data_IF_940016093022
#
_entry.id   IF_940016093022
#
_cell.length_a   1.000
_cell.length_b   1.000
_cell.length_c   1.000
_cell.angle_alpha   90.00
_cell.angle_beta   90.00
_cell.angle_gamma   90.00
#
_symmetry.space_group_name_H-M   'P 1'
#
loop_
_entity.id
_entity.type
_entity.pdbx_description
1 polymer ?
#
# COMPACT_ATOMS: atom_id res chain seq x y z
N UNK A 1 23.04 14.49 -8.72
CA UNK A 1 22.18 13.75 -9.05
C UNK A 1 22.28 12.19 -8.57
N UNK A 2 22.30 11.44 -7.40
CA UNK A 2 22.86 10.24 -7.33
C UNK A 2 21.25 9.25 -7.65
N UNK A 3 21.72 8.42 -8.91
CA UNK A 3 20.03 7.40 -8.63
C UNK A 3 20.34 6.19 -7.17
N UNK A 4 19.44 6.95 -6.89
CA UNK A 4 18.53 6.05 -5.58
C UNK A 4 17.66 5.01 -5.64
N UNK A 5 18.80 4.14 -6.77
CA UNK A 5 17.94 2.45 -6.73
C UNK A 5 17.90 1.91 -5.55
N UNK A 6 17.02 1.37 -4.89
CA UNK A 6 16.53 0.56 -3.73
C UNK A 6 16.72 -0.91 -4.40
N UNK A 7 17.72 -1.88 -4.41
CA UNK A 7 17.96 -3.21 -4.19
C UNK A 7 17.42 -4.29 -3.63
N UNK A 8 16.47 -3.57 -2.46
CA UNK A 8 15.40 -4.29 -1.96
C UNK A 8 14.23 -4.64 -2.15
N UNK A 9 13.99 -3.78 -3.26
CA UNK A 9 12.50 -3.98 -4.28
C UNK A 9 12.80 -5.11 -5.07
N UNK A 10 12.28 -6.32 -5.04
CA UNK A 10 12.14 -7.33 -6.04
C UNK A 10 10.91 -8.02 -5.87
N UNK A 11 10.46 -9.30 -7.05
CA UNK A 11 9.29 -10.07 -6.64
C UNK A 11 9.77 -11.17 -5.79
N UNK A 12 8.83 -11.44 -4.89
CA UNK A 12 7.54 -10.99 -4.30
C UNK A 12 7.22 -9.60 -3.87
N UNK A 13 6.70 -8.77 -4.32
CA UNK A 13 6.31 -7.46 -3.92
C UNK A 13 5.71 -7.36 -2.44
N UNK A 14 6.21 -6.76 -1.42
CA UNK A 14 5.26 -6.10 -0.53
C UNK A 14 4.71 -5.32 -0.56
N UNK A 15 3.15 -5.39 -0.64
CA UNK A 15 2.44 -4.29 -0.62
C UNK A 15 2.09 -4.03 1.26
N UNK A 16 2.19 -2.85 1.35
CA UNK A 16 1.46 -2.47 2.80
C UNK A 16 -0.18 -1.27 2.21
N UNK A 17 -0.67 -1.81 3.00
CA UNK A 17 -2.00 -1.66 1.97
C UNK A 17 -3.17 -0.61 3.50
N UNK A 18 -3.29 0.58 3.20
CA UNK A 18 -4.11 1.49 3.97
C UNK A 18 -5.72 1.21 4.05
N UNK A 19 -6.21 2.14 4.77
CA UNK A 19 -7.52 1.77 4.87
C UNK A 19 -8.59 2.65 3.87
N UNK A 20 -7.74 3.36 3.43
CA UNK A 20 -8.51 4.79 2.38
C UNK A 20 -7.87 3.50 0.52
N UNK A 21 -7.21 3.08 0.80
CA UNK A 21 -7.12 2.50 -0.39
C UNK A 21 -7.83 0.94 -0.56
N UNK A 22 -8.45 0.46 -0.05
CA UNK A 22 -9.45 -0.39 -0.10
C UNK A 22 -10.95 -0.22 -0.09
N UNK A 23 -11.15 0.89 0.24
CA UNK A 23 -12.66 1.72 0.40
C UNK A 23 -12.82 2.28 -1.00
N UNK A 24 -11.37 2.54 -1.76
CA UNK A 24 -11.84 3.23 -2.87
C UNK A 24 -11.41 2.00 -4.29
N UNK A 25 -10.57 1.10 -3.68
CA UNK A 25 -10.63 -0.25 -4.65
C UNK A 25 -12.12 -0.96 -4.48
N UNK A 26 -12.90 -1.35 -3.22
CA UNK A 26 -14.50 -1.33 -3.66
C UNK A 26 -15.06 -0.70 -4.25
N UNK A 27 -15.00 1.17 -4.49
CA UNK A 27 -15.68 1.75 -5.00
C UNK A 27 -15.85 1.71 -6.19
N UNK A 28 -14.60 1.35 -6.72
CA UNK A 28 -14.67 1.55 -8.41
C UNK A 28 -14.16 -0.12 -9.05
N UNK A 29 -14.50 -0.62 -7.36
CA UNK A 29 -14.93 -2.64 -8.21
C UNK A 29 -14.10 -3.26 -9.01
N UNK A 30 -12.76 -2.85 -8.16
CA UNK A 30 -11.14 -3.39 -8.48
C UNK A 30 -10.43 -4.67 -7.80
N UNK A 31 -10.38 -5.77 -8.05
CA UNK A 31 -10.23 -6.67 -7.20
C UNK A 31 -9.22 -6.20 -6.77
N UNK A 32 -8.01 -6.41 -5.84
CA UNK A 32 -7.07 -5.70 -5.08
C UNK A 32 -5.97 -6.84 -5.46
N UNK A 33 -6.11 -8.15 -5.58
CA UNK A 33 -4.97 -9.30 -6.04
C UNK A 33 -4.96 -8.78 -7.38
N UNK A 34 -5.56 -9.26 -8.21
CA UNK A 34 -5.48 -8.62 -9.43
C UNK A 34 -4.97 -7.17 -10.23
N UNK A 35 -5.30 -6.52 -9.52
CA UNK A 35 -5.19 -4.87 -9.66
C UNK A 35 -3.57 -4.76 -9.44
N UNK A 36 -3.22 -5.51 -8.01
CA UNK A 36 -1.34 -4.96 -8.19
C UNK A 36 -0.79 -5.77 -9.27
N UNK A 37 -1.23 -7.43 -9.45
CA UNK A 37 -0.58 -8.22 -10.52
C UNK A 37 -0.64 -7.11 -11.90
N UNK A 38 -1.57 -7.05 -12.42
CA UNK A 38 -1.36 -5.95 -13.50
C UNK A 38 -0.96 -4.54 -13.55
N UNK A 39 -0.73 -4.09 -12.47
CA UNK A 39 0.16 -2.78 -12.32
C UNK A 39 1.63 -3.21 -12.05
N UNK A 40 2.03 -4.25 -11.46
CA UNK A 40 3.52 -4.51 -11.31
C UNK A 40 3.82 -5.75 -12.37
N UNK A 41 3.30 -6.60 -12.69
CA UNK A 41 3.56 -7.97 -13.83
C UNK A 41 4.62 -8.44 -12.94
N UNK A 42 4.28 -9.10 -11.76
CA UNK A 42 4.95 -9.56 -10.69
C UNK A 42 4.11 -9.99 -9.64
N UNK A 43 4.65 -11.18 -9.28
CA UNK A 43 4.06 -12.00 -7.61
C UNK A 43 4.11 -10.51 -6.32
N UNK A 44 2.58 -10.47 -5.98
CA UNK A 44 2.69 -9.40 -5.34
C UNK A 44 2.12 -10.33 -3.68
N UNK A 45 2.48 -10.03 -2.42
CA UNK A 45 2.10 -10.00 -1.19
C UNK A 45 1.57 -9.06 -0.78
N UNK A 46 0.14 -8.79 -0.18
CA UNK A 46 -0.14 -7.52 0.62
C UNK A 46 0.02 -7.72 1.89
N UNK A 47 -0.04 -6.62 2.23
CA UNK A 47 0.26 -6.53 3.92
C UNK A 47 -0.85 -5.65 4.34
N UNK A 48 -1.35 -5.96 5.79
CA UNK A 48 -2.21 -5.01 6.53
C UNK A 48 -1.73 -4.27 7.85
N UNK A 49 -1.92 -3.56 8.56
CA UNK A 49 -1.31 -3.40 9.70
C UNK A 49 -1.97 -3.60 11.05
N UNK A 50 -1.70 -4.04 11.99
CA UNK A 50 -2.83 -4.17 13.16
C UNK A 50 -3.67 -2.61 13.56
N UNK A 51 -2.83 -1.66 13.08
CA UNK A 51 -3.55 -0.28 12.98
C UNK A 51 -4.70 0.12 12.02
N UNK A 52 -4.03 -0.28 10.73
CA UNK A 52 -5.17 -0.03 9.85
C UNK A 52 -6.31 -1.29 9.79
N UNK A 53 -6.23 -2.36 10.36
CA UNK A 53 -6.74 -2.69 10.71
C UNK A 53 -7.86 -3.53 11.99
N UNK A 54 -7.38 -2.47 12.82
CA UNK A 54 -8.45 -1.79 13.88
C UNK A 54 -9.00 -0.59 13.41
N UNK A 55 -8.35 0.26 12.90
CA UNK A 55 -9.27 1.77 12.18
C UNK A 55 -11.07 0.95 11.34
N UNK A 56 -10.11 -0.06 10.62
CA UNK A 56 -10.93 -0.46 9.99
C UNK A 56 -12.51 -1.33 10.39
N UNK A 57 -12.15 -1.97 11.66
CA UNK A 57 -12.92 -2.34 12.82
C UNK A 57 -13.60 -1.46 13.68
N UNK A 58 -13.39 -0.34 13.82
CA UNK A 58 -13.67 1.02 14.64
C UNK A 58 -14.80 1.58 13.59
N UNK A 59 -14.70 1.47 12.15
CA UNK A 59 -15.67 1.92 11.39
C UNK A 59 -17.10 1.10 11.31
N UNK A 60 -17.26 -0.05 11.67
CA UNK A 60 -17.88 -1.09 11.75
C UNK A 60 -18.64 -1.50 10.74
N UNK A 61 -20.09 -1.43 10.42
CA UNK A 61 -21.34 -1.73 9.57
C UNK A 61 -20.74 -0.68 8.50
N UNK A 62 -20.16 -0.05 8.15
CA UNK A 62 -19.54 0.75 7.11
C UNK A 62 -18.49 0.22 6.12
N UNK A 63 -17.90 -0.75 6.77
CA UNK A 63 -16.31 -1.60 5.86
C UNK A 63 -16.47 -2.54 6.21
N UNK A 64 -18.07 -3.24 6.53
CA UNK A 64 -17.92 -5.02 6.31
C UNK A 64 -17.22 -5.63 5.28
N UNK A 65 -17.43 -5.34 4.00
CA UNK A 65 -17.03 -5.73 2.51
C UNK A 65 -15.71 -5.30 2.63
N UNK A 66 -14.84 -4.50 3.40
CA UNK A 66 -13.48 -3.80 3.21
C UNK A 66 -12.81 -5.43 4.28
N UNK A 67 -13.29 -5.34 5.74
CA UNK A 67 -12.97 -6.37 6.60
C UNK A 67 -12.71 -7.75 5.56
N UNK A 68 -14.12 -8.05 5.47
CA UNK A 68 -14.14 -9.04 4.61
C UNK A 68 -12.65 -9.48 3.92
N UNK A 69 -12.49 -8.88 2.63
CA UNK A 69 -11.46 -8.46 1.86
C UNK A 69 -9.96 -8.94 2.48
N UNK A 70 -10.31 -7.50 3.31
CA UNK A 70 -8.65 -7.80 4.24
C UNK A 70 -8.51 -9.20 5.27
N UNK A 71 -9.05 -9.67 5.44
CA UNK A 71 -9.45 -10.88 6.54
C UNK A 71 -9.38 -12.44 5.61
N UNK A 72 -9.09 -12.18 4.31
CA UNK A 72 -8.93 -13.19 3.15
C UNK A 72 -7.09 -13.74 3.38
N UNK A 73 -6.98 -14.86 2.86
CA UNK A 73 -5.88 -15.64 3.79
C UNK A 73 -4.44 -15.11 2.57
N UNK A 74 -5.00 -14.25 1.67
CA UNK A 74 -3.85 -13.63 0.68
C UNK A 74 -3.21 -12.95 1.53
N UNK A 75 -3.77 -12.16 2.35
CA UNK A 75 -3.50 -10.92 3.03
C UNK A 75 -2.45 -11.37 4.49
N UNK A 76 -1.30 -10.72 4.57
CA UNK A 76 -0.33 -10.96 5.68
C UNK A 76 -0.86 -10.31 6.36
N UNK A 77 -0.51 -10.24 8.00
CA UNK A 77 -0.72 -9.10 8.68
C UNK A 77 0.33 -9.05 9.16
N UNK A 78 0.81 -7.50 9.69
CA UNK A 78 2.14 -6.67 10.32
C UNK A 78 1.99 -6.44 11.46
N UNK A 79 2.65 -7.48 12.49
CA UNK A 79 1.90 -6.98 13.73
C UNK A 79 2.74 -5.38 14.36
N UNK A 80 1.96 -4.72 15.12
CA UNK A 80 2.39 -3.32 15.51
C UNK A 80 3.19 -3.30 16.71
N UNK A 81 3.74 -2.47 17.71
CA UNK A 81 4.40 -2.30 18.90
C UNK A 81 4.10 -1.38 18.97
N UNK A 82 2.75 -0.65 19.13
CA UNK A 82 2.92 0.79 19.28
C UNK A 82 1.30 0.96 19.80
N UNK A 83 1.39 1.32 20.70
CA UNK A 83 -0.55 1.86 21.76
C UNK A 83 -0.85 3.60 20.90
N UNK A 84 -1.84 3.04 19.95
CA UNK A 84 -2.85 4.00 20.41
C UNK A 84 -2.35 5.39 19.19
N UNK A 85 -1.29 4.62 18.29
CA UNK A 85 -1.07 5.60 16.76
C UNK A 85 -1.80 5.90 15.97
N UNK A 86 -1.91 6.70 14.96
CA UNK A 86 -2.79 6.74 13.84
C UNK A 86 -1.72 5.69 12.51
N UNK A 87 -2.72 5.21 12.18
CA UNK A 87 -2.21 3.91 10.72
C UNK A 87 -0.84 4.98 10.04
N UNK A 88 -1.36 6.43 9.76
CA UNK A 88 0.24 7.15 9.16
C UNK A 88 0.82 6.98 9.30
N UNK A 89 1.15 7.44 10.86
CA UNK A 89 2.48 7.32 11.41
C UNK A 89 2.88 5.91 11.04
N UNK A 90 2.57 4.41 11.72
CA UNK A 90 2.65 3.75 11.63
C UNK A 90 3.53 3.26 10.23
N UNK A 91 2.68 3.51 9.50
CA UNK A 91 3.69 3.35 7.93
C UNK A 91 4.54 3.93 7.54
N UNK A 92 4.53 4.93 7.87
CA UNK A 92 5.60 5.75 8.00
C UNK A 92 6.85 5.57 8.79
N UNK A 93 6.54 5.60 9.72
CA UNK A 93 7.75 4.70 10.65
C UNK A 93 8.44 3.29 9.66
N UNK A 94 7.21 2.76 9.35
CA UNK A 94 7.58 1.17 8.98
C UNK A 94 8.38 1.18 7.59
N UNK A 95 8.23 1.79 6.81
CA UNK A 95 8.37 2.28 5.18
C UNK A 95 10.16 2.85 5.75
N UNK A 96 10.04 3.54 6.83
CA UNK A 96 11.50 4.27 7.09
C UNK A 96 12.44 3.18 7.35
N UNK A 97 12.01 2.61 8.52
CA UNK A 97 12.78 1.68 8.53
C UNK A 97 13.51 0.56 7.89
N UNK A 98 12.30 0.19 7.14
CA UNK A 98 11.92 -1.05 5.88
C UNK A 98 12.24 -0.89 4.62
N UNK A 99 12.64 -0.33 3.84
CA UNK A 99 12.65 -0.23 2.53
C UNK A 99 12.50 -1.23 1.23
N UNK A 100 11.77 -1.94 1.85
CA UNK A 100 11.17 -3.43 1.00
C UNK A 100 9.61 -3.19 1.06
N UNK A 101 9.18 -2.38 1.07
CA UNK A 101 7.72 -2.16 0.77
C UNK A 101 7.40 -0.89 -0.20
N UNK A 102 5.97 -1.23 -0.73
CA UNK A 102 5.33 -0.69 -1.50
C UNK A 102 4.30 -0.13 -1.01
N UNK A 103 3.74 0.85 -1.04
CA UNK A 103 2.40 1.59 -0.14
C UNK A 103 1.70 1.79 -1.03
N UNK A 104 0.57 1.32 -0.90
CA UNK A 104 -0.92 1.20 -1.16
C UNK A 104 -1.63 2.33 -0.58
N UNK A 105 -1.67 3.44 -0.86
CA UNK A 105 -2.75 4.68 -0.61
C UNK A 105 -3.60 5.55 -1.88
N UNK A 106 -3.97 6.39 -0.91
CA UNK A 106 -5.01 7.55 -2.05
C UNK A 106 -4.41 8.53 -0.91
N UNK A 107 -4.56 8.58 -0.25
CA UNK A 107 -4.32 9.78 0.67
C UNK A 107 -3.54 10.74 0.32
N UNK A 108 -3.56 11.71 0.39
CA UNK A 108 -2.77 13.29 0.12
C UNK A 108 -1.50 13.14 0.67
N UNK A 109 -1.61 13.25 1.98
CA UNK A 109 -1.21 14.15 3.50
C UNK A 109 0.07 12.67 2.78
N UNK A 110 -0.20 11.07 3.64
CA UNK A 110 0.56 9.99 3.28
C UNK A 110 1.81 10.02 1.94
N UNK A 111 0.95 10.12 1.11
CA UNK A 111 1.32 10.80 -0.20
C UNK A 111 2.67 11.41 -0.32
N UNK A 112 2.49 12.67 0.36
CA UNK A 112 3.61 13.55 0.53
C UNK A 112 4.79 13.34 1.40
N UNK A 113 4.10 12.61 3.02
CA UNK A 113 5.14 12.13 3.76
C UNK A 113 5.96 10.72 3.28
N UNK A 114 5.39 9.88 2.58
CA UNK A 114 6.31 8.56 1.78
C UNK A 114 7.11 9.11 0.91
N UNK A 115 6.86 10.26 0.06
CA UNK A 115 7.75 11.06 -1.27
C UNK A 115 9.24 11.23 -0.69
N UNK A 116 9.08 11.74 0.78
CA UNK A 116 10.41 12.39 1.08
C UNK A 116 10.83 11.41 1.42
N UNK A 117 10.77 10.58 1.60
CA UNK A 117 11.16 8.71 1.53
C UNK A 117 11.64 8.68 0.60
N UNK A 118 13.39 8.43 0.79
CA UNK A 118 13.76 7.74 -1.05
C UNK A 118 13.22 6.33 -1.08
N UNK A 119 13.37 5.55 -1.97
CA UNK A 119 13.07 4.29 -2.37
C UNK A 119 12.59 3.38 -1.58
N UNK A 120 11.15 4.48 -1.53
CA UNK A 120 9.76 3.71 -1.56
C UNK A 120 8.65 4.14 -2.58
N UNK A 121 8.24 3.00 -3.06
CA UNK A 121 6.98 3.02 -4.56
C UNK A 121 5.78 3.43 -3.59
N UNK A 122 4.92 4.21 -4.45
CA UNK A 122 3.49 4.51 -3.71
C UNK A 122 2.60 3.75 -5.38
N UNK A 123 1.94 3.02 -4.57
CA UNK A 123 0.78 2.57 -5.77
C UNK A 123 -0.32 3.24 -4.91
N UNK A 124 -1.33 3.91 -6.29
CA UNK A 124 -2.31 4.39 -5.88
C UNK A 124 -3.52 4.28 -7.28
N UNK A 125 -4.99 4.84 -6.76
CA UNK A 125 -5.82 4.76 -7.93
C UNK A 125 -5.81 5.32 -8.78
N UNK A 126 -6.14 5.96 -10.09
CA UNK A 126 -5.82 6.66 -11.12
C UNK A 126 -6.79 5.84 -12.06
N UNK A 127 -7.55 6.85 -12.70
CA UNK A 127 -8.60 6.08 -13.37
C UNK A 127 -9.22 5.00 -14.00
N UNK A 128 -9.74 4.32 -12.44
CA UNK A 128 -10.20 2.71 -12.30
C UNK A 128 -9.61 2.06 -12.25
N UNK A 129 -7.83 2.50 -12.43
CA UNK A 129 -6.75 1.22 -12.14
C UNK A 129 -6.05 1.37 -11.24
N UNK A 130 -4.59 0.88 -10.97
CA UNK A 130 -4.18 0.92 -10.18
C UNK A 130 -2.35 1.52 -10.42
N UNK A 131 -2.02 2.50 -10.48
CA UNK A 131 -0.85 3.29 -10.81
C UNK A 131 0.00 3.08 -9.72
N UNK A 132 1.65 3.51 -10.28
CA UNK A 132 2.87 3.35 -9.51
C UNK A 132 3.47 4.46 -9.36
N UNK A 133 3.92 4.95 -8.81
CA UNK A 133 5.00 6.30 -8.67
C UNK A 133 6.56 5.94 -7.82
N UNK A 134 7.39 5.88 -8.61
CA UNK A 134 8.81 5.89 -7.77
C UNK A 134 9.53 4.23 -7.57
N UNK A 135 8.70 3.63 -8.65
CA UNK A 135 9.63 2.16 -8.85
C UNK A 135 10.60 2.42 -9.73
N UNK A 136 11.43 1.97 -9.52
CA UNK A 136 13.12 1.95 -10.21
C UNK A 136 12.79 1.51 -11.71
N UNK A 137 12.29 0.14 -11.88
CA UNK A 137 12.26 -0.36 -13.17
C UNK A 137 10.68 -0.54 -13.74
N UNK A 138 9.67 0.84 -13.41
CA UNK A 138 8.62 0.93 -14.32
C UNK A 138 8.64 1.07 -15.56
N UNK A 139 8.84 -0.15 -16.39
CA UNK A 139 8.41 0.25 -17.83
C UNK A 139 6.41 0.59 -17.84
N UNK A 140 6.82 1.10 -18.19
CA UNK A 140 5.60 1.92 -18.53
C UNK A 140 4.69 2.88 -17.88
N UNK A 141 5.39 2.95 -16.67
CA UNK A 141 4.10 4.77 -16.04
C UNK A 141 5.08 6.07 -16.96
N UNK A 142 4.08 6.60 -17.25
CA UNK A 142 4.03 7.83 -18.44
C UNK A 142 4.84 8.86 -17.37
N UNK A 143 6.27 9.36 -17.35
CA UNK A 143 6.89 10.48 -17.40
C UNK A 143 6.29 11.53 -17.37
N UNK A 144 5.90 12.91 -16.68
CA UNK A 144 5.27 13.55 -16.26
C UNK A 144 6.34 14.61 -16.28
#
# INVERSE_FOLDING_TARGET
MFLKYNTQLGPPFHIIIDTNFVNFSIKYRIDIMQGFMDCLYAKTIPYVTDCVLGELEKLGQRCKVALKIIKDNRFKRLSCFHKGIYADDCIVQRVTQHKCYIVATCDKDLKRRIRKIPGVPILYIRQHRFSIERMPDAYGAPVN
#
